data_IF_012442273177
#
_entry.id   IF_012442273177
#
_cell.length_a   1.000
_cell.length_b   1.000
_cell.length_c   1.000
_cell.angle_alpha   90.00
_cell.angle_beta   90.00
_cell.angle_gamma   90.00
#
_symmetry.space_group_name_H-M   'P 1'
#
loop_
_entity.id
_entity.type
_entity.pdbx_description
1 polymer ?
#
# COMPACT_ATOMS: atom_id res chain seq x y z
N UNK A 1 15.00 8.44 -22.90
CA UNK A 1 14.87 8.88 -21.64
C UNK A 1 14.54 10.11 -20.62
N UNK A 2 15.66 11.07 -20.90
CA UNK A 2 15.12 12.39 -20.31
C UNK A 2 13.78 13.14 -20.79
N UNK A 3 14.14 13.51 -22.21
CA UNK A 3 13.58 13.94 -22.91
C UNK A 3 12.01 13.40 -22.72
N UNK A 4 11.55 12.52 -22.75
CA UNK A 4 10.81 10.83 -22.74
C UNK A 4 9.43 11.43 -21.53
N UNK A 5 10.96 11.62 -20.42
CA UNK A 5 10.09 11.97 -18.94
C UNK A 5 9.41 12.85 -18.80
N UNK A 6 10.03 14.34 -19.54
CA UNK A 6 9.48 15.34 -19.28
C UNK A 6 7.78 15.28 -20.16
N UNK A 7 8.07 14.33 -21.79
CA UNK A 7 6.91 13.98 -22.37
C UNK A 7 5.74 13.22 -21.38
N UNK A 8 6.32 12.38 -20.77
CA UNK A 8 5.42 11.78 -19.94
C UNK A 8 4.43 12.55 -18.72
N UNK A 9 5.29 13.36 -18.07
CA UNK A 9 4.95 14.36 -17.27
C UNK A 9 3.52 15.68 -17.77
N UNK A 10 3.70 15.45 -19.37
CA UNK A 10 3.04 16.39 -19.94
C UNK A 10 1.55 15.61 -20.31
N UNK A 11 1.86 14.74 -20.86
CA UNK A 11 1.02 13.45 -21.00
C UNK A 11 -0.10 13.09 -19.74
N UNK A 12 0.30 12.54 -18.86
CA UNK A 12 -0.06 12.41 -17.71
C UNK A 12 -0.91 13.33 -17.01
N UNK A 13 -0.38 14.37 -17.08
CA UNK A 13 -1.00 15.50 -16.92
C UNK A 13 -2.35 16.23 -17.39
N UNK A 14 -2.32 16.22 -18.79
CA UNK A 14 -3.22 16.60 -19.53
C UNK A 14 -4.49 15.14 -20.10
N UNK A 15 -3.67 14.06 -19.44
CA UNK A 15 -4.99 13.29 -19.38
C UNK A 15 -5.75 13.02 -18.00
N UNK A 16 -5.10 13.93 -16.67
CA UNK A 16 -5.88 14.40 -15.33
C UNK A 16 -6.79 15.62 -15.84
N UNK A 17 -6.40 16.65 -16.91
CA UNK A 17 -7.63 17.33 -17.09
C UNK A 17 -8.31 17.28 -17.89
N UNK A 18 -8.22 16.26 -18.01
CA UNK A 18 -9.41 15.79 -19.76
C UNK A 18 -10.37 14.82 -18.46
N UNK A 19 -11.71 15.71 -19.20
CA UNK A 19 -13.23 15.64 -18.36
C UNK A 19 -13.43 14.08 -18.82
N UNK A 20 -13.27 12.82 -18.44
CA UNK A 20 -14.09 11.80 -18.73
C UNK A 20 -15.53 11.50 -17.96
N UNK A 21 -16.32 11.75 -18.89
CA UNK A 21 -17.39 11.85 -18.43
C UNK A 21 -17.27 9.81 -17.53
N UNK A 22 -18.08 10.37 -16.50
CA UNK A 22 -18.25 8.91 -15.26
C UNK A 22 -18.42 7.59 -16.01
N UNK A 23 -18.18 6.91 -15.94
CA UNK A 23 -17.90 5.20 -15.60
C UNK A 23 -17.31 4.78 -17.35
N UNK A 24 -16.02 4.74 -17.68
CA UNK A 24 -15.33 3.59 -18.54
C UNK A 24 -15.77 2.32 -17.83
N UNK A 25 -16.62 1.43 -18.35
CA UNK A 25 -16.42 -0.16 -17.91
C UNK A 25 -15.12 -0.82 -17.66
N UNK A 26 -14.02 -0.01 -18.65
CA UNK A 26 -12.50 -0.71 -18.59
C UNK A 26 -11.88 0.61 -18.11
N UNK A 27 -10.95 1.09 -17.53
CA UNK A 27 -9.44 2.11 -17.52
C UNK A 27 -8.89 1.76 -18.07
N UNK A 28 -7.70 2.75 -18.96
CA UNK A 28 -7.06 2.77 -19.97
C UNK A 28 -6.25 1.76 -18.90
N UNK A 29 -5.01 0.35 -19.04
CA UNK A 29 -3.76 0.83 -18.48
C UNK A 29 -2.06 1.54 -19.13
N UNK A 30 -1.98 1.22 -18.03
CA UNK A 30 -0.29 1.79 -17.92
C UNK A 30 0.10 1.72 -19.93
N UNK A 31 0.58 0.54 -19.60
CA UNK A 31 0.54 -0.05 -21.04
C UNK A 31 0.15 0.69 -21.97
N UNK A 32 -1.65 0.50 -22.07
CA UNK A 32 -1.81 1.14 -23.39
C UNK A 32 -1.58 2.86 -23.69
N UNK A 33 -1.49 3.19 -22.41
CA UNK A 33 -1.48 4.66 -22.45
C UNK A 33 0.49 4.81 -23.20
N UNK A 34 0.80 4.49 -22.76
CA UNK A 34 2.44 4.37 -22.76
C UNK A 34 2.77 4.17 -24.55
N UNK A 35 2.34 2.90 -24.94
CA UNK A 35 2.05 2.29 -26.50
C UNK A 35 1.25 3.46 -27.27
N UNK A 36 0.06 4.14 -26.88
CA UNK A 36 -0.76 5.04 -27.75
C UNK A 36 0.05 6.62 -27.82
N UNK A 37 0.99 6.75 -26.41
CA UNK A 37 1.73 7.88 -26.88
C UNK A 37 3.35 7.65 -27.23
N UNK A 38 3.37 6.29 -28.16
CA UNK A 38 4.86 5.88 -28.19
C UNK A 38 5.81 6.13 -27.71
N UNK A 39 6.15 5.70 -26.07
CA UNK A 39 7.16 5.59 -25.61
C UNK A 39 7.75 4.47 -25.68
N UNK A 40 9.63 4.54 -25.82
CA UNK A 40 10.42 3.70 -26.34
C UNK A 40 10.02 2.67 -25.11
N UNK A 41 10.66 1.27 -25.39
CA UNK A 41 10.67 -0.09 -24.71
C UNK A 41 12.03 0.11 -23.35
N UNK A 42 13.10 0.68 -24.19
CA UNK A 42 13.69 1.57 -22.91
C UNK A 42 13.21 2.55 -21.63
N UNK A 43 12.41 3.13 -22.08
CA UNK A 43 11.88 4.47 -21.17
C UNK A 43 10.79 3.35 -20.15
N UNK A 44 10.24 2.26 -20.96
CA UNK A 44 9.29 1.65 -20.23
C UNK A 44 9.94 0.52 -19.15
N UNK A 45 11.21 -0.02 -19.45
CA UNK A 45 11.67 -0.89 -18.92
C UNK A 45 12.79 -0.27 -17.56
N UNK A 46 13.27 0.90 -18.37
CA UNK A 46 14.37 1.50 -16.97
C UNK A 46 13.58 2.94 -16.36
N UNK A 47 12.34 3.32 -16.87
CA UNK A 47 11.83 4.04 -15.82
C UNK A 47 10.62 4.07 -15.66
N UNK A 48 9.86 3.68 -16.35
CA UNK A 48 8.22 3.58 -15.70
C UNK A 48 8.37 2.12 -14.92
N UNK A 49 8.32 0.90 -15.35
CA UNK A 49 8.25 -0.05 -14.56
C UNK A 49 8.93 -0.28 -12.79
N UNK A 50 10.43 0.38 -13.18
CA UNK A 50 11.14 0.72 -12.13
C UNK A 50 9.91 1.52 -10.59
N UNK A 51 9.40 2.72 -11.38
CA UNK A 51 9.19 3.87 -10.56
C UNK A 51 7.66 3.15 -9.97
N UNK A 52 6.80 1.99 -10.89
CA UNK A 52 5.84 2.15 -10.23
C UNK A 52 5.68 0.47 -9.41
N UNK A 53 7.00 -0.42 -9.68
CA UNK A 53 7.36 -1.27 -8.92
C UNK A 53 8.14 -1.12 -8.03
N UNK A 54 8.94 0.27 -7.72
CA UNK A 54 9.61 0.64 -6.17
C UNK A 54 8.47 1.13 -5.26
N UNK A 55 7.27 1.37 -5.62
CA UNK A 55 6.05 2.41 -5.09
C UNK A 55 5.24 1.23 -4.61
N UNK A 56 5.01 0.35 -5.01
CA UNK A 56 3.94 -0.79 -4.85
C UNK A 56 4.52 -2.55 -3.95
N UNK A 57 6.15 -2.19 -4.51
CA UNK A 57 6.36 -3.70 -4.65
C UNK A 57 5.87 -4.88 -5.68
N UNK A 58 5.60 -4.64 -6.97
CA UNK A 58 4.94 -5.47 -7.97
C UNK A 58 5.82 -5.53 -8.95
N UNK A 59 5.38 -6.85 -9.87
CA UNK A 59 6.09 -7.60 -10.49
C UNK A 59 5.79 -6.35 -11.89
N UNK A 60 6.76 -6.76 -12.73
CA UNK A 60 6.53 -5.59 -13.82
C UNK A 60 5.35 -5.55 -14.81
N UNK A 61 4.51 -6.83 -14.62
CA UNK A 61 3.81 -7.42 -15.51
C UNK A 61 2.75 -6.47 -14.83
N UNK A 62 2.45 -7.07 -13.60
CA UNK A 62 1.54 -6.14 -12.86
C UNK A 62 1.85 -4.31 -12.74
N UNK A 63 2.35 -3.90 -12.35
CA UNK A 63 3.22 -2.90 -12.64
C UNK A 63 2.54 -1.89 -14.00
N UNK A 64 2.43 -2.95 -15.22
CA UNK A 64 1.92 -2.14 -16.50
C UNK A 64 0.00 -2.49 -17.30
N UNK A 65 -0.14 -2.88 -15.92
CA UNK A 65 -1.91 -3.29 -16.18
C UNK A 65 -2.50 -2.43 -15.21
N UNK A 66 -1.63 -1.09 -14.26
CA UNK A 66 -2.09 -0.36 -13.57
C UNK A 66 -2.75 0.65 -13.93
N UNK A 67 -4.25 1.32 -14.02
CA UNK A 67 -4.81 2.36 -14.50
C UNK A 67 -4.52 3.29 -14.65
N UNK A 68 -4.08 3.86 -15.29
CA UNK A 68 -3.45 4.32 -15.98
C UNK A 68 -3.62 6.17 -15.04
N UNK A 69 -4.57 6.56 -15.82
CA UNK A 69 -5.43 7.85 -14.65
C UNK A 69 -5.20 7.63 -13.06
N UNK A 70 -5.87 6.43 -12.64
CA UNK A 70 -5.30 6.07 -11.08
C UNK A 70 -4.02 6.12 -10.46
N UNK A 71 -3.02 5.89 -11.39
CA UNK A 71 -1.62 5.83 -10.81
C UNK A 71 -1.53 7.15 -10.78
N UNK A 72 -1.72 8.56 -12.02
CA UNK A 72 -1.45 9.80 -12.34
C UNK A 72 -1.76 10.53 -11.12
N UNK A 73 -3.11 10.09 -10.76
CA UNK A 73 -3.40 10.76 -9.57
C UNK A 73 -2.24 10.53 -8.19
N UNK A 74 -2.15 9.49 -8.54
CA UNK A 74 -1.00 9.34 -7.20
C UNK A 74 -0.21 9.93 -7.29
N UNK A 75 0.83 9.94 -8.67
CA UNK A 75 2.33 10.61 -8.81
C UNK A 75 1.95 12.44 -8.46
N UNK A 76 0.86 12.76 -8.76
CA UNK A 76 0.78 13.91 -9.04
C UNK A 76 0.50 14.39 -7.78
N UNK A 77 -0.23 14.07 -6.57
CA UNK A 77 -0.71 14.21 -4.97
C UNK A 77 1.15 13.65 -4.65
N UNK A 78 1.68 13.38 -5.11
CA UNK A 78 3.08 13.34 -4.90
C UNK A 78 4.15 13.77 -5.33
N UNK A 79 3.74 14.68 -6.20
CA UNK A 79 4.86 15.86 -6.77
C UNK A 79 5.81 15.47 -7.74
N UNK A 80 5.25 13.19 -7.97
CA UNK A 80 6.22 12.79 -8.53
C UNK A 80 6.11 12.53 -10.19
N UNK A 81 5.12 13.85 -10.79
CA UNK A 81 4.99 13.84 -12.29
C UNK A 81 5.46 15.41 -12.40
N UNK A 82 6.37 15.98 -11.54
CA UNK A 82 7.33 16.81 -11.64
C UNK A 82 9.20 16.59 -11.74
N UNK A 83 9.54 17.62 -11.68
CA UNK A 83 11.07 17.12 -11.76
C UNK A 83 11.74 18.08 -10.50
N UNK A 84 11.06 19.15 -9.89
CA UNK A 84 11.71 19.76 -8.73
C UNK A 84 9.86 19.98 -8.18
N UNK A 85 10.12 20.36 -6.92
CA UNK A 85 8.63 20.76 -5.93
C UNK A 85 8.00 19.30 -5.15
N UNK A 86 9.15 18.09 -5.00
CA UNK A 86 8.95 17.25 -4.61
C UNK A 86 8.27 17.60 -2.80
N UNK A 87 7.35 16.48 -2.43
CA UNK A 87 7.17 17.19 -0.96
C UNK A 87 7.78 16.69 -0.51
N UNK A 88 8.30 17.10 1.20
CA UNK A 88 8.69 16.67 2.30
C UNK A 88 8.18 15.77 2.37
N UNK A 89 8.95 14.42 2.41
CA UNK A 89 8.16 12.82 3.56
C UNK A 89 8.96 13.09 4.61
N UNK A 90 7.96 12.64 5.72
CA UNK A 90 8.46 12.78 7.08
C UNK A 90 8.14 11.36 7.96
N UNK A 91 9.07 11.41 8.81
CA UNK A 91 8.50 9.79 9.22
C UNK A 91 8.53 10.32 10.48
N UNK A 92 7.69 8.98 11.60
CA UNK A 92 7.65 9.36 13.01
C UNK A 92 8.92 8.98 13.56
N UNK A 93 9.16 10.20 14.71
CA UNK A 93 10.41 9.77 15.19
C UNK A 93 10.34 8.52 16.06
N UNK A 94 11.38 8.15 16.02
CA UNK A 94 11.69 6.24 16.69
C UNK A 94 10.79 5.31 16.38
N UNK A 95 9.72 5.55 14.63
CA UNK A 95 9.08 4.10 14.66
C UNK A 95 8.04 4.71 14.58
N UNK A 96 7.09 3.21 13.39
CA UNK A 96 5.51 4.03 13.68
C UNK A 96 4.98 2.33 14.59
N UNK A 97 5.37 1.98 15.08
CA UNK A 97 5.29 1.35 16.58
C UNK A 97 5.29 2.18 17.52
N UNK A 98 5.40 3.58 17.83
CA UNK A 98 4.97 4.53 18.82
C UNK A 98 3.21 5.00 18.88
N UNK A 99 2.98 5.24 17.10
CA UNK A 99 1.88 5.71 17.13
C UNK A 99 0.70 4.16 17.75
N UNK A 100 1.44 2.95 17.07
CA UNK A 100 0.10 1.46 17.11
C UNK A 100 0.26 1.23 18.79
N UNK A 101 1.57 1.86 19.49
CA UNK A 101 1.12 1.49 21.19
C UNK A 101 0.53 2.64 21.98
N UNK A 102 0.75 3.86 21.56
CA UNK A 102 -0.53 5.11 21.79
C UNK A 102 -1.83 4.98 21.69
N UNK A 103 -2.17 4.47 20.25
CA UNK A 103 -3.69 3.97 20.41
C UNK A 103 -4.00 2.65 21.12
N UNK A 104 -3.24 1.60 20.99
CA UNK A 104 -3.04 0.33 22.23
C UNK A 104 -3.76 0.70 23.64
N UNK A 105 -2.49 1.37 23.66
CA UNK A 105 -2.72 2.11 25.54
C UNK A 105 -4.37 2.82 25.69
N UNK A 106 -5.05 3.18 24.66
CA UNK A 106 -6.74 3.92 24.61
C UNK A 106 -7.48 2.68 24.50
N UNK A 107 -7.35 1.61 24.01
CA UNK A 107 -7.94 0.51 24.01
C UNK A 107 -8.48 -0.67 25.28
N UNK A 108 -9.94 -1.19 25.74
CA UNK A 108 -10.25 -1.42 26.81
C UNK A 108 -9.81 -2.93 27.15
N UNK A 109 -9.45 -3.47 25.37
CA UNK A 109 -8.75 -4.89 25.19
C UNK A 109 -8.12 -4.94 23.90
N UNK A 110 -6.85 -5.22 24.07
CA UNK A 110 -6.07 -5.87 23.01
C UNK A 110 -4.98 -7.61 23.53
N UNK A 111 -5.92 -7.80 22.31
CA UNK A 111 -5.67 -9.73 22.12
C UNK A 111 -4.41 -9.64 20.78
N UNK A 112 -3.22 -10.09 21.55
CA UNK A 112 -2.31 -10.60 20.13
C UNK A 112 -2.06 -11.87 20.26
N UNK A 113 -1.59 -12.25 19.59
CA UNK A 113 -0.85 -13.75 18.85
C UNK A 113 -2.95 -14.62 19.22
N UNK A 114 -4.25 -14.07 18.72
CA UNK A 114 -5.08 -14.45 18.84
C UNK A 114 -5.70 -14.35 17.69
N UNK A 115 -5.65 -15.45 16.49
CA UNK A 115 -6.28 -15.47 15.15
C UNK A 115 -7.67 -15.60 15.20
N UNK A 116 -8.41 -14.50 14.59
CA UNK A 116 -9.99 -14.23 14.17
C UNK A 116 -10.32 -15.35 13.14
N UNK A 117 -11.04 -16.58 13.42
CA UNK A 117 -11.24 -17.64 12.07
C UNK A 117 -12.76 -17.64 11.91
N UNK A 118 -13.33 -17.18 13.07
CA UNK A 118 -14.42 -17.09 12.31
C UNK A 118 -15.68 -15.80 12.49
N UNK A 119 -16.57 -14.91 11.67
CA UNK A 119 -17.05 -13.84 11.70
C UNK A 119 -18.62 -14.57 11.48
N UNK A 120 -19.64 -14.40 12.56
CA UNK A 120 -20.90 -14.49 11.93
C UNK A 120 -22.19 -13.35 12.60
N UNK A 121 -22.55 -12.92 11.53
CA UNK A 121 -23.56 -12.55 11.76
C UNK A 121 -24.81 -12.98 12.53
N UNK A 122 -25.43 -12.16 13.49
CA UNK A 122 -26.85 -12.61 13.97
C UNK A 122 -27.61 -11.86 13.95
N UNK A 123 -29.01 -11.72 14.28
CA UNK A 123 -29.98 -10.72 14.31
C UNK A 123 -29.73 -10.09 15.13
N UNK A 124 -29.35 -9.93 16.45
CA UNK A 124 -29.00 -8.96 17.52
C UNK A 124 -27.47 -8.94 17.73
N UNK A 125 -26.32 -9.13 16.64
CA UNK A 125 -25.05 -8.81 16.95
C UNK A 125 -24.29 -9.69 15.88
N UNK A 126 -22.84 -10.24 16.28
CA UNK A 126 -21.93 -10.74 15.69
C UNK A 126 -21.39 -11.41 16.84
N UNK A 127 -20.56 -13.10 16.48
CA UNK A 127 -20.44 -13.81 16.45
C UNK A 127 -18.53 -14.41 16.31
N UNK A 128 -17.48 -13.55 17.20
CA UNK A 128 -16.40 -13.94 16.22
C UNK A 128 -15.44 -15.43 17.15
N UNK A 129 -15.53 -16.07 16.60
CA UNK A 129 -14.59 -17.22 17.00
C UNK A 129 -12.71 -17.08 17.11
N UNK A 130 -11.89 -16.59 17.95
CA UNK A 130 -10.69 -16.15 18.09
C UNK A 130 -9.81 -17.28 18.61
N UNK A 131 -8.75 -17.66 18.61
CA UNK A 131 -7.90 -17.97 18.63
C UNK A 131 -8.35 -19.88 19.26
N UNK A 132 -8.28 -20.38 20.61
CA UNK A 132 -8.25 -21.61 20.79
C UNK A 132 -9.72 -21.59 22.24
N UNK A 133 -10.25 -20.69 22.14
CA UNK A 133 -11.22 -20.02 23.09
C UNK A 133 -12.52 -20.26 22.87
N UNK A 134 -13.51 -20.06 23.46
CA UNK A 134 -15.20 -19.73 22.89
C UNK A 134 -15.41 -18.47 22.15
N UNK A 135 -16.04 -18.61 21.17
CA UNK A 135 -16.69 -17.93 20.78
C UNK A 135 -17.42 -16.77 20.74
N UNK A 136 -16.77 -15.31 21.14
CA UNK A 136 -17.73 -14.30 21.60
C UNK A 136 -18.42 -13.39 21.13
N UNK A 137 -19.32 -13.08 21.82
CA UNK A 137 -20.35 -12.01 20.78
C UNK A 137 -20.10 -10.51 21.47
N UNK A 138 -20.45 -9.84 20.19
CA UNK A 138 -20.30 -8.56 19.95
C UNK A 138 -21.35 -7.93 19.35
N UNK A 139 -21.83 -6.23 19.53
CA UNK A 139 -22.94 -5.74 19.31
C UNK A 139 -22.52 -6.02 17.36
N UNK A 140 -21.32 -5.57 17.34
CA UNK A 140 -20.89 -4.89 15.90
C UNK A 140 -19.57 -5.26 15.45
N UNK A 141 -19.01 -5.41 14.50
CA UNK A 141 -17.45 -6.13 13.82
C UNK A 141 -17.04 -4.66 12.96
N UNK A 142 -15.30 -4.09 13.21
CA UNK A 142 -14.97 -3.64 12.22
C UNK A 142 -13.93 -4.86 11.33
N UNK A 143 -13.96 -5.45 10.33
CA UNK A 143 -12.91 -6.44 9.87
C UNK A 143 -11.90 -5.81 8.84
N UNK A 144 -10.77 -5.42 9.58
CA UNK A 144 -9.50 -4.69 9.38
C UNK A 144 -8.75 -5.08 8.41
N UNK A 145 -8.65 -6.46 8.12
CA UNK A 145 -7.77 -7.34 7.86
C UNK A 145 -8.04 -7.50 5.96
N UNK A 146 -6.76 -7.62 5.21
CA UNK A 146 -6.72 -8.10 3.54
C UNK A 146 -8.18 -8.71 3.41
N UNK A 147 -8.61 -8.17 2.11
CA UNK A 147 -9.80 -8.83 1.47
C UNK A 147 -9.89 -10.56 1.49
N UNK A 148 -8.90 -10.85 0.63
CA UNK A 148 -8.54 -11.96 1.36
C UNK A 148 -8.92 -13.40 2.62
N UNK A 149 -8.41 -11.96 3.64
CA UNK A 149 -7.76 -12.87 4.62
C UNK A 149 -9.70 -12.71 5.43
N UNK A 150 -10.65 -11.36 4.93
CA UNK A 150 -11.81 -11.13 5.44
C UNK A 150 -13.25 -12.67 4.69
N UNK A 151 -12.70 -12.70 3.51
CA UNK A 151 -13.67 -13.65 2.99
C UNK A 151 -13.30 -15.28 3.59
N UNK A 152 -11.63 -15.65 4.40
CA UNK A 152 -11.91 -16.45 5.30
C UNK A 152 -12.62 -16.39 6.50
N UNK A 153 -12.42 -15.81 6.49
CA UNK A 153 -12.89 -15.05 8.36
C UNK A 153 -14.57 -15.51 8.49
N UNK A 154 -14.95 -14.62 7.38
CA UNK A 154 -16.65 -14.71 6.97
C UNK A 154 -17.38 -15.78 7.26
N UNK A 155 -18.11 -16.14 7.85
CA UNK A 155 -18.94 -17.33 7.66
C UNK A 155 -19.99 -17.80 6.72
N UNK A 156 -20.67 -16.24 6.29
CA UNK A 156 -21.23 -16.60 5.25
C UNK A 156 -21.30 -15.00 4.54
N UNK A 157 -20.03 -14.80 3.48
CA UNK A 157 -19.92 -14.03 2.75
C UNK A 157 -21.24 -13.25 1.65
N UNK A 158 -21.42 -12.24 1.92
CA UNK A 158 -22.46 -12.25 0.76
C UNK A 158 -21.93 -12.29 -0.74
N UNK A 159 -23.28 -12.50 -1.37
CA UNK A 159 -22.22 -12.34 -3.52
C UNK A 159 -21.40 -11.17 -3.58
N UNK A 160 -21.96 -9.35 -3.23
CA UNK A 160 -21.28 -8.77 -3.25
C UNK A 160 -19.98 -8.50 -2.47
N UNK A 161 -19.85 -9.12 -1.13
CA UNK A 161 -18.50 -9.00 -0.76
C UNK A 161 -17.77 -10.12 -1.55
N UNK A 162 -17.78 -11.24 -1.96
CA UNK A 162 -17.29 -12.28 -2.71
C UNK A 162 -16.61 -11.67 -4.01
N UNK A 163 -17.28 -10.69 -4.26
CA UNK A 163 -17.35 -10.08 -5.78
C UNK A 163 -16.64 -9.15 -5.78
N UNK A 164 -16.64 -8.32 -4.93
CA UNK A 164 -15.68 -6.96 -4.14
C UNK A 164 -14.19 -7.75 -3.87
N UNK A 165 -14.60 -7.80 -2.98
CA UNK A 165 -13.35 -8.26 -2.03
C UNK A 165 -12.52 -9.51 -2.66
N UNK A 166 -12.49 -10.19 -3.73
CA UNK A 166 -12.17 -10.90 -4.18
C UNK A 166 -11.80 -10.71 -5.36
N UNK A 167 -11.71 -9.43 -5.61
CA UNK A 167 -11.30 -8.55 -6.55
C UNK A 167 -9.99 -7.86 -6.68
N UNK A 168 -10.01 -7.86 -4.94
CA UNK A 168 -8.10 -7.08 -4.72
C UNK A 168 -7.44 -7.89 -4.50
N UNK A 169 -6.69 -8.49 -5.28
CA UNK A 169 -5.63 -9.29 -5.41
C UNK A 169 -4.49 -8.62 -4.64
N UNK A 170 -3.52 -9.41 -3.67
CA UNK A 170 -2.36 -8.80 -3.42
C UNK A 170 -1.47 -9.93 -4.02
N UNK A 171 0.22 -9.12 -3.77
CA UNK A 171 0.87 -9.92 -3.88
C UNK A 171 1.89 -9.75 -2.84
N UNK A 172 2.70 -11.16 -2.32
CA UNK A 172 3.54 -11.40 -1.08
C UNK A 172 5.03 -11.26 -1.46
N UNK A 173 5.71 -10.44 -0.90
CA UNK A 173 7.12 -10.28 -1.23
C UNK A 173 7.79 -10.53 0.50
N UNK A 174 8.72 -11.43 -0.01
CA UNK A 174 9.82 -11.56 1.35
C UNK A 174 10.66 -10.34 1.28
N UNK A 175 11.04 -9.28 3.05
CA UNK A 175 12.13 -8.80 2.67
C UNK A 175 13.44 -9.13 3.74
N UNK A 176 13.98 -8.64 3.66
CA UNK A 176 15.48 -9.22 4.23
C UNK A 176 16.14 -7.40 5.20
N UNK A 177 15.95 -7.40 6.62
CA UNK A 177 16.56 -6.13 7.06
C UNK A 177 17.99 -6.51 7.31
N UNK A 178 19.28 -5.61 6.99
CA UNK A 178 20.31 -6.71 6.58
C UNK A 178 21.30 -4.98 6.73
N UNK A 179 22.53 -5.48 6.86
CA UNK A 179 23.35 -4.17 6.58
C UNK A 179 24.67 -4.73 5.72
N UNK A 180 24.51 -5.27 4.34
CA UNK A 180 25.04 -5.35 3.38
C UNK A 180 25.02 -4.40 2.55
N UNK A 181 26.30 -3.78 2.13
CA UNK A 181 25.83 -2.40 1.10
C UNK A 181 26.37 -3.03 -0.16
N UNK A 182 26.63 -4.00 -0.69
CA UNK A 182 27.12 -4.50 -2.12
C UNK A 182 25.58 -4.87 -3.12
N UNK A 183 24.47 -4.45 -2.60
CA UNK A 183 23.35 -4.51 -2.85
C UNK A 183 22.57 -2.93 -3.46
N UNK A 184 23.56 -2.32 -2.86
CA UNK A 184 23.64 -0.58 -3.52
C UNK A 184 24.10 -0.28 -4.61
N UNK A 185 23.57 0.84 -5.55
CA UNK A 185 24.75 1.13 -6.14
C UNK A 185 26.01 1.16 -6.23
N UNK A 186 26.93 0.77 -7.33
CA UNK A 186 27.95 0.62 -7.24
C UNK A 186 28.95 2.67 -7.21
N UNK A 187 28.19 3.28 -7.87
CA UNK A 187 28.43 4.42 -8.09
C UNK A 187 27.70 5.57 -6.57
N UNK A 188 28.54 5.46 -5.72
CA UNK A 188 27.79 6.55 -4.05
C UNK A 188 27.23 7.60 -4.57
N UNK A 189 27.17 8.37 -5.54
CA UNK A 189 26.22 9.59 -6.11
C UNK A 189 25.01 9.26 -6.42
N UNK A 190 24.73 7.61 -6.79
CA UNK A 190 23.66 7.38 -7.50
C UNK A 190 22.87 6.57 -6.16
N UNK A 191 23.54 6.61 -5.36
CA UNK A 191 22.65 5.55 -3.59
C UNK A 191 21.74 6.88 -3.44
N UNK A 192 20.24 6.22 -3.48
CA UNK A 192 19.19 6.86 -3.10
C UNK A 192 18.82 6.32 -2.15
N UNK A 193 17.76 6.71 -1.21
CA UNK A 193 16.49 6.79 -0.11
C UNK A 193 16.18 4.94 -0.84
N UNK A 194 16.04 5.19 -1.98
CA UNK A 194 15.10 3.65 -2.44
C UNK A 194 16.06 3.58 -3.86
N UNK A 195 16.44 2.09 -4.38
CA UNK A 195 17.43 1.83 -4.78
C UNK A 195 16.60 0.35 -5.85
N UNK A 196 16.39 0.69 -7.04
CA UNK A 196 16.46 -0.36 -7.82
C UNK A 196 16.95 -0.96 -8.55
N UNK A 197 17.01 -2.54 -8.33
CA UNK A 197 17.84 -2.87 -9.25
C UNK A 197 17.43 -3.72 -10.46
N UNK A 198 17.45 -3.33 -12.06
CA UNK A 198 17.17 -3.94 -12.85
C UNK A 198 17.47 -5.39 -13.47
N UNK A 199 16.87 -6.40 -13.43
CA UNK A 199 17.94 -7.53 -13.60
C UNK A 199 17.76 -7.78 -15.33
N UNK A 200 18.25 -8.07 -16.78
CA UNK A 200 17.32 -8.15 -17.54
C UNK A 200 17.43 -9.54 -17.25
N UNK A 201 15.51 -10.10 -18.34
CA UNK A 201 15.05 -11.50 -18.55
C UNK A 201 14.69 -11.76 -17.01
N UNK A 202 14.54 -10.88 -15.76
CA UNK A 202 14.03 -11.35 -14.34
C UNK A 202 12.94 -10.53 -14.50
N UNK A 203 11.72 -10.99 -14.27
CA UNK A 203 10.28 -10.12 -13.73
C UNK A 203 9.91 -10.18 -12.08
N UNK A 204 11.24 -10.41 -11.54
CA UNK A 204 10.90 -10.42 -10.08
C UNK A 204 11.67 -8.88 -9.75
N UNK A 205 10.79 -8.09 -8.63
CA UNK A 205 11.47 -6.82 -8.38
C UNK A 205 12.36 -7.22 -7.40
N UNK A 206 13.28 -6.62 -7.18
CA UNK A 206 14.53 -6.53 -6.33
C UNK A 206 14.55 -4.68 -6.33
N UNK A 207 14.29 -4.63 -4.68
CA UNK A 207 14.16 -2.66 -4.71
C UNK A 207 15.17 -3.35 -3.31
N UNK A 208 15.98 -2.20 -3.03
CA UNK A 208 16.72 -2.07 -1.89
C UNK A 208 16.35 -0.29 -0.89
N UNK A 209 15.76 -0.45 0.21
CA UNK A 209 15.62 0.71 0.82
C UNK A 209 16.79 1.00 1.96
N UNK A 210 17.84 2.10 1.72
CA UNK A 210 18.29 2.98 2.41
C UNK A 210 17.74 3.22 4.13
N UNK A 211 17.13 3.14 4.79
CA UNK A 211 16.58 2.65 6.31
C UNK A 211 17.68 4.08 7.03
N UNK A 212 18.82 3.91 6.86
CA UNK A 212 19.54 4.98 7.77
C UNK A 212 19.03 6.42 7.23
N UNK A 213 19.14 6.26 5.80
CA UNK A 213 18.85 7.71 5.20
C UNK A 213 17.51 8.07 5.60
N UNK A 214 16.26 6.90 5.43
CA UNK A 214 14.82 7.17 5.17
C UNK A 214 14.54 7.90 6.77
N UNK A 215 15.11 6.68 7.87
CA UNK A 215 14.79 7.32 9.28
C UNK A 215 15.62 8.13 9.86
N UNK A 216 16.76 8.92 9.35
CA UNK A 216 18.02 9.42 9.72
C UNK A 216 18.37 8.99 10.81
N UNK A 217 18.74 7.41 10.77
CA UNK A 217 19.44 6.98 11.89
C UNK A 217 20.34 7.20 12.24
N UNK A 218 20.78 7.68 13.67
CA UNK A 218 22.80 7.85 14.27
C UNK A 218 23.25 6.40 13.77
N UNK A 219 24.63 7.07 13.40
CA UNK A 219 25.72 6.25 13.61
C UNK A 219 26.35 5.42 12.44
N UNK A 220 27.59 4.64 12.76
CA UNK A 220 28.09 4.58 11.36
C UNK A 220 28.05 3.06 10.77
N UNK A 221 27.11 2.68 11.07
CA UNK A 221 26.34 1.20 10.12
C UNK A 221 24.98 1.60 9.88
N UNK A 222 24.68 0.92 8.12
CA UNK A 222 24.15 1.47 7.65
C UNK A 222 22.80 0.25 7.27
N UNK A 223 21.32 0.42 7.54
CA UNK A 223 20.86 -0.57 7.38
C UNK A 223 19.99 -0.35 6.28
N UNK A 224 19.58 -1.70 5.54
CA UNK A 224 19.01 -1.84 4.56
C UNK A 224 17.69 -2.73 4.83
N UNK A 225 16.56 -2.45 3.85
CA UNK A 225 16.05 -3.67 3.72
C UNK A 225 15.75 -3.52 2.10
N UNK A 226 16.03 -5.26 2.12
CA UNK A 226 15.93 -5.51 0.36
C UNK A 226 14.59 -6.28 0.17
N UNK A 227 13.71 -6.19 -0.68
CA UNK A 227 12.45 -6.67 -0.94
C UNK A 227 12.83 -7.64 -2.33
N UNK A 228 12.99 -8.83 -2.56
CA UNK A 228 12.86 -9.79 -3.47
C UNK A 228 14.65 -10.14 -3.48
N UNK A 229 14.94 -10.54 -4.43
CA UNK A 229 16.60 -11.22 -4.70
C UNK A 229 17.13 -11.65 -3.14
N UNK A 230 16.54 -12.34 -2.74
CA UNK A 230 17.01 -13.05 -1.29
C UNK A 230 18.58 -13.62 -1.36
N UNK A 231 18.55 -14.15 -2.49
CA UNK A 231 20.11 -14.73 -2.84
C UNK A 231 21.29 -13.92 -2.89
N UNK A 232 20.81 -12.39 -3.22
CA UNK A 232 21.87 -11.26 -3.33
C UNK A 232 22.71 -10.89 -1.87
N UNK A 233 21.59 -10.64 -1.02
CA UNK A 233 21.90 -10.49 0.11
C UNK A 233 22.94 -11.27 1.33
N UNK A 234 24.25 -10.83 1.68
CA UNK A 234 24.78 -11.91 2.42
C UNK A 234 24.40 -12.22 3.66
N UNK A 235 24.13 -13.60 3.97
CA UNK A 235 23.68 -14.37 4.95
C UNK A 235 23.80 -13.84 6.31
N UNK A 236 25.24 -13.37 6.20
CA UNK A 236 25.60 -13.48 7.86
C UNK A 236 25.23 -11.86 8.36
N UNK A 237 24.70 -10.97 7.11
CA UNK A 237 24.35 -9.78 7.32
C UNK A 237 22.89 -9.53 7.98
N UNK A 238 22.28 -10.27 7.23
CA UNK A 238 21.23 -10.77 7.84
C UNK A 238 20.31 -10.22 9.26
N UNK A 239 19.53 -9.55 9.86
CA UNK A 239 19.29 -9.43 10.91
C UNK A 239 17.48 -9.85 11.02
N UNK A 240 17.03 -9.44 10.38
CA UNK A 240 15.28 -10.23 10.29
C UNK A 240 14.65 -10.43 8.96
N UNK A 241 14.24 -11.16 8.82
CA UNK A 241 13.33 -11.42 8.18
C UNK A 241 11.83 -11.66 8.13
N UNK A 242 10.95 -10.64 7.15
CA UNK A 242 9.83 -10.41 7.33
C UNK A 242 8.75 -10.53 5.87
N UNK A 243 7.84 -11.09 6.09
CA UNK A 243 6.82 -11.55 4.57
C UNK A 243 5.47 -10.34 5.15
N UNK A 244 6.03 -9.42 3.47
CA UNK A 244 5.17 -8.30 3.63
C UNK A 244 4.00 -8.60 2.18
N UNK A 245 2.75 -8.45 2.29
CA UNK A 245 1.57 -8.36 1.43
C UNK A 245 1.14 -6.76 0.78
N UNK A 246 1.66 -6.48 -0.49
CA UNK A 246 0.96 -5.51 -0.98
C UNK A 246 -0.32 -5.79 -1.88
N UNK A 247 -1.22 -4.68 -2.01
CA UNK A 247 -2.52 -4.57 -3.00
C UNK A 247 -2.41 -4.46 -4.19
N UNK A 248 -2.57 -5.38 -5.45
CA UNK A 248 -2.63 -5.26 -6.63
C UNK A 248 -3.39 -4.52 -7.07
N UNK A 249 -3.25 -3.13 -7.80
CA UNK A 249 -4.08 -2.02 -8.75
C UNK A 249 -4.25 -2.23 -10.20
N UNK A 250 -4.87 -3.47 -10.67
CA UNK A 250 -5.61 -3.69 -11.91
C UNK A 250 -6.84 -2.80 -12.06
N UNK A 251 -7.39 -2.94 -13.41
CA UNK A 251 -8.70 -2.38 -13.29
C UNK A 251 -9.85 -2.68 -12.87
N UNK A 252 -9.98 -4.25 -12.86
CA UNK A 252 -10.67 -4.69 -11.71
C UNK A 252 -10.72 -4.81 -10.29
N UNK A 253 -9.71 -4.45 -9.75
CA UNK A 253 -9.67 -3.72 -8.46
C UNK A 253 -9.57 -2.75 -7.83
N UNK A 254 -9.55 -1.64 -9.36
CA UNK A 254 -9.75 -0.10 -8.65
C UNK A 254 -11.40 0.21 -8.85
N UNK A 255 -11.88 -0.92 -10.23
CA UNK A 255 -13.47 -1.00 -10.29
C UNK A 255 -14.11 -1.57 -8.89
N UNK A 256 -13.89 -2.56 -7.92
CA UNK A 256 -13.89 -3.04 -6.64
C UNK A 256 -13.41 -2.25 -5.81
N UNK A 257 -13.22 -1.41 -5.86
CA UNK A 257 -12.41 -0.50 -4.80
C UNK A 257 -13.76 0.73 -4.73
N UNK A 258 -14.09 0.43 -5.74
CA UNK A 258 -15.54 1.83 -6.04
C UNK A 258 -16.65 1.47 -5.61
N UNK A 259 -17.01 0.01 -5.13
CA UNK A 259 -17.93 -0.42 -4.54
C UNK A 259 -17.84 -0.83 -2.86
N UNK A 260 -16.46 -0.82 -2.43
CA UNK A 260 -16.23 -0.88 -1.14
C UNK A 260 -17.18 0.18 -0.19
N UNK A 261 -17.73 0.92 -0.44
CA UNK A 261 -18.84 1.80 0.33
C UNK A 261 -20.24 1.20 0.23
N UNK A 262 -20.34 0.19 -0.86
CA UNK A 262 -21.77 -0.26 -0.54
C UNK A 262 -21.94 -1.71 0.14
N UNK A 263 -20.13 -2.19 0.73
CA UNK A 263 -20.17 -3.56 1.21
C UNK A 263 -20.53 -2.88 2.82
N UNK A 264 -21.03 -4.42 3.39
CA UNK A 264 -21.19 -4.43 4.67
C UNK A 264 -22.52 -3.97 5.19
N UNK A 265 -22.75 -3.90 6.41
CA UNK A 265 -24.04 -3.87 7.12
C UNK A 265 -23.97 -2.95 8.38
N UNK A 266 -24.91 -2.94 8.93
CA UNK A 266 -24.95 -2.16 10.60
C UNK A 266 -24.20 -2.69 11.51
N UNK A 267 -23.68 -3.26 11.45
CA UNK A 267 -23.14 -4.68 12.05
C UNK A 267 -21.43 -5.57 11.68
N UNK A 268 -21.38 -5.32 10.27
CA UNK A 268 -20.10 -6.00 9.68
C UNK A 268 -19.81 -4.74 8.69
N UNK A 269 -18.59 -4.10 8.77
CA UNK A 269 -18.11 -3.01 8.16
C UNK A 269 -16.41 -3.34 7.74
N UNK A 270 -16.48 -3.07 6.61
CA UNK A 270 -14.68 -3.23 6.31
C UNK A 270 -13.70 -1.70 6.72
N UNK A 271 -12.93 -1.98 6.90
CA UNK A 271 -11.66 -1.06 6.76
C UNK A 271 -10.17 -1.54 6.53
N UNK A 272 -9.57 -0.55 6.02
CA UNK A 272 -8.38 -1.49 5.51
C UNK A 272 -7.85 -0.65 4.22
N UNK A 273 -6.24 -0.43 4.14
CA UNK A 273 -5.85 0.76 2.95
C UNK A 273 -6.03 0.41 1.80
N UNK A 274 -6.57 -0.92 1.27
CA UNK A 274 -7.14 -1.41 -0.02
C UNK A 274 -8.58 0.00 -0.29
N UNK A 275 -8.84 0.46 0.80
CA UNK A 275 -10.00 1.42 0.29
C UNK A 275 -9.15 2.92 -0.43
N UNK A 276 -8.03 3.06 -0.67
CA UNK A 276 -7.38 4.08 -1.17
C UNK A 276 -5.94 3.00 -2.03
N UNK A 277 -4.89 4.11 -2.01
CA UNK A 277 -3.60 3.61 -2.61
C UNK A 277 -2.65 2.70 -1.92
N UNK A 278 -2.98 2.06 -0.62
CA UNK A 278 -2.80 1.16 -0.29
C UNK A 278 -1.49 1.84 0.99
N UNK A 279 -1.82 2.92 1.53
CA UNK A 279 -0.88 3.32 1.77
C UNK A 279 -1.24 3.66 3.86
N UNK A 280 -0.95 4.21 4.67
CA UNK A 280 -0.93 4.65 5.67
C UNK A 280 -2.45 5.35 6.17
N UNK A 281 -2.58 6.41 5.28
CA UNK A 281 -3.48 7.34 4.93
C UNK A 281 -4.95 6.69 5.20
N UNK A 282 -5.14 5.82 3.78
CA UNK A 282 -6.22 5.14 3.36
C UNK A 282 -6.56 4.16 4.41
N UNK A 283 -5.54 3.41 4.95
CA UNK A 283 -5.92 2.78 6.55
C UNK A 283 -6.19 3.82 7.60
N UNK A 284 -5.87 4.83 7.81
CA UNK A 284 -6.53 5.47 9.10
C UNK A 284 -7.80 6.39 8.82
N UNK A 285 -8.22 6.51 7.36
CA UNK A 285 -9.27 7.26 6.63
C UNK A 285 -10.49 6.18 6.69
N UNK A 286 -10.15 4.86 6.53
CA UNK A 286 -10.51 3.47 6.51
C UNK A 286 -11.54 3.20 7.27
N UNK A 287 -10.71 3.16 8.52
CA UNK A 287 -10.69 3.06 10.02
C UNK A 287 -11.42 4.16 10.59
N UNK A 288 -11.61 5.09 10.43
CA UNK A 288 -12.46 6.46 10.71
C UNK A 288 -13.87 6.51 10.37
N UNK A 289 -13.79 6.06 8.38
CA UNK A 289 -15.42 6.03 8.27
C UNK A 289 -16.00 4.59 8.56
N UNK A 290 -15.16 3.84 8.86
CA UNK A 290 -16.22 2.87 9.41
C UNK A 290 -16.58 2.99 11.10
N UNK A 291 -15.74 3.70 12.02
CA UNK A 291 -16.36 4.01 12.66
C UNK A 291 -17.44 4.70 13.01
N UNK A 292 -17.63 5.99 11.85
CA UNK A 292 -18.91 6.59 11.72
C UNK A 292 -19.87 6.49 11.19
N UNK A 293 -19.77 4.85 10.61
CA UNK A 293 -20.78 4.05 10.24
C UNK A 293 -21.00 3.24 11.62
N UNK A 294 -20.62 2.73 12.68
CA UNK A 294 -20.79 2.42 13.97
C UNK A 294 -21.53 3.16 14.89
N UNK A 295 -21.50 4.31 14.02
CA UNK A 295 -22.27 5.70 15.25
C UNK A 295 -21.04 6.45 16.13
N UNK A 296 -20.05 5.97 16.01
CA UNK A 296 -18.35 6.64 16.66
C UNK A 296 -18.81 7.99 15.85
N UNK A 297 -18.91 9.56 16.48
CA UNK A 297 -18.10 10.55 16.04
C UNK A 297 -16.89 11.20 16.32
N UNK A 298 -16.06 11.56 15.50
CA UNK A 298 -15.00 11.86 15.82
C UNK A 298 -15.46 13.88 15.94
N UNK A 299 -14.89 14.08 17.31
CA UNK A 299 -14.76 15.43 17.73
C UNK A 299 -14.11 16.33 16.79
N UNK A 300 -14.74 17.14 16.77
CA UNK A 300 -13.81 18.39 15.58
C UNK A 300 -12.72 19.04 16.43
N UNK A 301 -11.42 19.02 15.21
CA UNK A 301 -10.12 19.39 15.65
C UNK A 301 -9.52 19.27 17.35
N UNK A 302 -8.90 18.68 17.90
CA UNK A 302 -8.12 18.84 18.82
C UNK A 302 -6.98 20.13 18.71
N UNK A 303 -7.49 21.46 19.40
CA UNK A 303 -6.27 22.22 19.06
C UNK A 303 -4.85 22.08 18.74
N UNK A 304 -4.32 22.27 17.93
CA UNK A 304 -3.00 22.14 17.26
C UNK A 304 -2.11 22.31 17.90
N UNK A 305 -1.66 22.17 19.26
CA UNK A 305 -0.60 22.37 20.27
C UNK A 305 0.67 22.17 18.95
N UNK A 306 1.11 23.55 18.79
CA UNK A 306 2.17 23.59 17.63
C UNK A 306 3.02 22.67 17.41
N UNK A 307 3.16 21.94 16.82
CA UNK A 307 4.31 20.96 16.14
C UNK A 307 5.75 22.09 15.96
N UNK A 308 6.14 21.39 17.24
CA UNK A 308 7.45 22.18 17.54
C UNK A 308 8.22 21.36 16.23
N UNK A 309 8.99 22.01 15.12
CA UNK A 309 9.36 21.18 13.98
C UNK A 309 10.92 21.30 14.92
N UNK A 310 11.43 20.16 14.41
CA UNK A 310 12.96 19.94 14.63
C UNK A 310 13.86 19.93 13.84
#
# INVERSE_FOLDING_TARGET
MLAEILRFHRAAARLLREETDNAEDKPETLEAFLSRHHFSQYFVDYFITPLVAAVWSCGGADALRYPARYLFVFLDHHGMLSVFGSPTWRTVTGGSANYVQAIAAQLDEVSTRTPVHSLRRLPDGVLVGAGDGPSRRFDAAVVAVHPDQALLLLDEPTPAERAVLGAIAYSTNSAQLHTDESVLPRHHRARASWNYLVTPGQHQVVVSYDISRLMRLDGGRRYLVTLGGHDRVDPSSVIAEMTYSHPLYTPESVAAQRLLPTLGDNRVVFAGAYHGWGFHEDGAASGLRAARRLGADWPAAIPQEAMVAC
#
